data_IF_510069396458
#
_entry.id   IF_510069396458
#
_cell.length_a   1.000
_cell.length_b   1.000
_cell.length_c   1.000
_cell.angle_alpha   90.00
_cell.angle_beta   90.00
_cell.angle_gamma   90.00
#
_symmetry.space_group_name_H-M   'P 1'
#
loop_
_entity.id
_entity.type
_entity.pdbx_description
1 polymer ?
#
# COMPACT_ATOMS: atom_id res chain seq x y z
N UNK A 1 84.76 26.14 -19.30
CA UNK A 1 83.31 26.05 -19.30
C UNK A 1 82.63 24.77 -19.94
N UNK A 2 82.00 24.07 -19.29
CA UNK A 2 81.15 22.98 -19.62
C UNK A 2 80.73 22.20 -18.63
N UNK A 3 79.19 22.37 -18.80
CA UNK A 3 78.09 22.13 -17.89
C UNK A 3 77.77 20.44 -18.11
N UNK A 4 77.67 19.70 -16.84
CA UNK A 4 77.68 18.11 -16.37
C UNK A 4 76.01 18.05 -16.79
N UNK A 5 75.82 16.86 -17.83
CA UNK A 5 73.90 16.66 -17.64
C UNK A 5 74.07 15.17 -16.99
N UNK A 6 73.63 15.15 -15.87
CA UNK A 6 73.40 14.00 -15.40
C UNK A 6 71.92 13.39 -15.72
N UNK A 7 72.09 12.36 -16.43
CA UNK A 7 70.80 11.20 -17.07
C UNK A 7 70.72 10.21 -15.54
N UNK A 8 69.48 10.94 -14.93
CA UNK A 8 68.86 9.66 -13.93
C UNK A 8 67.56 9.98 -13.13
N UNK A 9 66.55 9.68 -14.30
CA UNK A 9 65.09 9.91 -14.27
C UNK A 9 64.80 8.76 -13.50
N UNK A 10 64.47 8.76 -12.28
CA UNK A 10 63.51 7.00 -11.76
C UNK A 10 62.03 7.96 -11.94
N UNK A 11 61.58 6.85 -12.90
CA UNK A 11 59.36 7.22 -12.94
C UNK A 11 59.53 6.98 -11.62
N UNK A 12 59.55 7.74 -11.05
CA UNK A 12 58.39 7.76 -9.82
C UNK A 12 56.63 7.67 -10.06
N UNK A 13 55.95 6.52 -9.86
CA UNK A 13 54.41 6.56 -10.12
C UNK A 13 53.93 7.87 -9.36
N UNK A 14 53.30 8.92 -9.84
CA UNK A 14 52.40 9.64 -8.84
C UNK A 14 51.18 9.00 -8.14
N UNK A 15 51.76 8.97 -6.98
CA UNK A 15 51.11 8.74 -5.53
C UNK A 15 49.93 10.13 -5.67
N UNK A 16 49.45 10.84 -5.63
CA UNK A 16 48.94 12.26 -5.62
C UNK A 16 47.84 11.76 -6.45
N UNK A 17 47.76 11.81 -7.18
CA UNK A 17 46.44 11.39 -8.20
C UNK A 17 45.60 9.77 -7.53
N UNK A 18 46.61 8.91 -7.01
CA UNK A 18 45.84 7.72 -6.65
C UNK A 18 45.49 8.11 -5.18
N UNK A 19 45.86 8.82 -4.82
CA UNK A 19 45.00 9.45 -2.98
C UNK A 19 43.72 10.36 -3.69
N UNK A 20 44.07 10.87 -4.31
CA UNK A 20 42.91 11.87 -4.88
C UNK A 20 41.79 11.10 -5.28
N UNK A 21 42.17 10.36 -6.73
CA UNK A 21 41.03 9.44 -7.00
C UNK A 21 40.26 8.66 -6.24
N UNK A 22 41.19 8.17 -5.10
CA UNK A 22 40.06 7.20 -4.08
C UNK A 22 39.07 8.11 -3.26
N UNK A 23 39.78 9.23 -2.88
CA UNK A 23 39.35 9.85 -1.62
C UNK A 23 38.36 10.43 -2.68
N UNK A 24 37.68 11.11 -4.03
CA UNK A 24 36.31 11.34 -4.33
C UNK A 24 36.03 10.30 -4.69
N UNK A 25 36.17 8.96 -5.46
CA UNK A 25 34.89 8.19 -5.40
C UNK A 25 34.59 7.41 -4.22
N UNK A 26 35.30 7.24 -3.53
CA UNK A 26 34.37 6.53 -1.92
C UNK A 26 33.71 7.78 -1.31
N UNK A 27 33.68 9.01 -2.08
CA UNK A 27 32.74 10.29 -0.84
C UNK A 27 31.38 9.84 -2.03
N UNK A 28 31.49 9.92 -3.48
CA UNK A 28 30.27 10.01 -4.12
C UNK A 28 29.58 8.55 -4.41
N UNK A 29 30.23 7.05 -3.99
CA UNK A 29 29.93 6.03 -3.88
C UNK A 29 28.67 5.82 -2.81
N UNK A 30 29.68 6.59 -1.35
CA UNK A 30 28.83 6.52 -0.13
C UNK A 30 27.08 7.41 -0.32
N UNK A 31 27.43 8.76 -0.76
CA UNK A 31 26.59 9.33 -1.30
C UNK A 31 25.18 8.93 -2.20
N UNK A 32 25.62 8.06 -3.21
CA UNK A 32 24.68 7.76 -4.11
C UNK A 32 23.99 6.59 -3.66
N UNK A 33 24.97 5.81 -2.70
CA UNK A 33 24.07 4.52 -2.02
C UNK A 33 23.37 5.56 -0.99
N UNK A 34 23.49 5.55 -0.60
CA UNK A 34 22.65 6.77 0.64
C UNK A 34 21.13 7.53 0.10
N UNK A 35 21.28 7.52 -0.74
CA UNK A 35 19.89 8.71 -1.41
C UNK A 35 19.49 7.17 -1.86
N UNK A 36 20.05 6.39 -2.79
CA UNK A 36 19.70 5.14 -3.23
C UNK A 36 18.62 4.26 -2.12
N UNK A 37 19.20 4.19 -1.10
CA UNK A 37 18.77 3.75 0.18
C UNK A 37 17.33 3.95 0.77
N UNK A 38 17.96 5.29 1.18
CA UNK A 38 16.67 6.35 1.26
C UNK A 38 15.38 6.06 0.38
N UNK A 39 15.42 6.39 -0.70
CA UNK A 39 14.03 6.02 -2.09
C UNK A 39 13.88 4.90 -1.70
N UNK A 40 14.79 3.41 -2.04
CA UNK A 40 14.35 1.97 -1.56
C UNK A 40 13.62 2.07 -0.74
N UNK A 41 13.52 2.20 0.71
CA UNK A 41 13.13 2.24 1.77
C UNK A 41 12.01 2.95 2.24
N UNK A 42 11.66 3.85 1.41
CA UNK A 42 10.62 4.96 1.44
C UNK A 42 10.72 5.59 1.92
N UNK A 43 11.91 6.30 2.98
CA UNK A 43 11.73 7.37 3.34
C UNK A 43 11.20 9.03 2.95
N UNK A 44 10.81 8.99 1.60
CA UNK A 44 10.19 10.01 1.32
C UNK A 44 9.18 9.95 0.93
N UNK A 45 8.75 8.58 0.69
CA UNK A 45 7.10 8.37 0.57
C UNK A 45 5.95 8.88 0.98
N UNK A 46 5.96 9.27 2.64
CA UNK A 46 5.30 10.24 2.55
C UNK A 46 4.83 12.00 2.85
N UNK A 47 6.10 12.29 1.72
CA UNK A 47 6.22 13.61 0.72
C UNK A 47 5.25 13.40 -0.36
N UNK A 48 5.52 12.29 -0.98
CA UNK A 48 5.11 12.33 -2.55
C UNK A 48 4.25 11.20 -2.29
N UNK A 49 3.59 10.66 -1.40
CA UNK A 49 2.34 9.50 -2.21
C UNK A 49 1.51 10.39 -2.49
N UNK A 50 0.75 9.56 -3.54
CA UNK A 50 -0.34 10.36 -4.34
C UNK A 50 -1.55 9.74 -3.42
N UNK A 51 -2.08 10.80 -3.36
CA UNK A 51 -3.09 11.42 -2.09
C UNK A 51 -4.23 10.46 -3.26
N UNK A 52 -4.24 9.09 -2.92
CA UNK A 52 -5.04 7.90 -3.18
C UNK A 52 -6.66 8.34 -2.80
N UNK A 53 -7.96 8.32 -3.72
CA UNK A 53 -8.98 8.83 -4.19
C UNK A 53 -9.24 10.19 -4.63
N UNK A 54 -10.55 10.07 -4.65
CA UNK A 54 -11.22 11.54 -5.14
C UNK A 54 -11.28 12.48 -4.10
N UNK A 55 -11.21 13.35 -4.32
CA UNK A 55 -11.81 14.78 -3.38
C UNK A 55 -13.46 14.28 -3.24
N UNK A 56 -14.01 14.44 -1.73
CA UNK A 56 -15.22 14.03 -1.83
C UNK A 56 -16.25 15.42 -1.00
N UNK A 57 -15.95 16.44 -1.77
CA UNK A 57 -16.10 17.46 -1.29
C UNK A 57 -17.85 17.58 -0.61
N UNK A 58 -18.75 16.83 -0.55
CA UNK A 58 -20.22 16.38 -0.11
C UNK A 58 -19.86 16.12 1.32
N UNK A 59 -18.82 15.09 1.94
CA UNK A 59 -18.47 15.01 2.94
C UNK A 59 -17.15 15.50 3.64
N UNK A 60 -16.97 16.17 3.21
CA UNK A 60 -15.65 17.11 3.79
C UNK A 60 -16.55 18.13 4.89
N UNK A 61 -17.44 18.85 5.22
CA UNK A 61 -18.21 18.98 5.86
C UNK A 61 -18.66 18.60 7.18
N UNK A 62 -18.78 19.32 8.20
CA UNK A 62 -18.78 18.91 9.45
C UNK A 62 -20.94 18.85 9.45
N UNK A 63 -21.07 18.85 8.44
CA UNK A 63 -22.39 18.48 8.33
C UNK A 63 -23.10 17.73 7.95
N UNK A 64 -23.59 16.56 8.83
CA UNK A 64 -24.16 14.92 7.95
C UNK A 64 -25.71 14.99 8.33
N UNK A 65 -26.33 14.38 8.13
CA UNK A 65 -27.50 14.08 8.63
C UNK A 65 -27.26 12.84 10.07
N UNK A 66 -28.09 13.82 11.25
CA UNK A 66 -27.98 13.24 12.15
C UNK A 66 -28.61 12.26 12.76
N UNK A 67 -28.61 11.33 14.13
CA UNK A 67 -29.87 9.83 14.43
C UNK A 67 -31.42 10.58 14.03
N UNK A 68 -31.65 11.93 14.44
CA UNK A 68 -33.13 12.34 14.26
C UNK A 68 -33.37 12.93 12.81
N UNK A 69 -32.45 13.15 12.35
CA UNK A 69 -32.57 13.43 10.67
C UNK A 69 -32.81 12.57 9.69
N UNK A 70 -34.51 12.24 9.88
CA UNK A 70 -34.90 11.49 9.21
C UNK A 70 -35.17 11.74 7.48
N UNK A 71 -34.90 11.07 6.29
CA UNK A 71 -34.93 11.59 5.05
C UNK A 71 -36.28 12.24 4.73
N UNK A 72 -36.62 13.09 3.81
CA UNK A 72 -37.67 13.78 3.27
C UNK A 72 -38.66 12.83 3.09
N UNK A 73 -39.76 13.35 3.24
CA UNK A 73 -41.46 12.46 3.55
C UNK A 73 -41.09 11.78 2.16
N UNK A 74 -41.11 12.03 1.12
CA UNK A 74 -41.20 11.50 0.02
C UNK A 74 -40.56 9.91 -0.11
N UNK A 75 -39.47 10.18 0.29
CA UNK A 75 -38.57 9.04 0.52
C UNK A 75 -38.62 8.24 1.72
N UNK A 76 -39.61 8.53 2.66
CA UNK A 76 -39.86 7.48 3.46
C UNK A 76 -40.37 6.51 2.94
N UNK A 77 -40.28 5.07 3.19
CA UNK A 77 -41.16 4.04 3.32
C UNK A 77 -42.37 4.77 4.15
N UNK A 78 -43.23 4.43 3.91
CA UNK A 78 -44.54 4.73 4.74
C UNK A 78 -44.30 3.57 5.89
N UNK A 79 -44.11 3.62 7.68
CA UNK A 79 -44.34 2.73 8.13
C UNK A 79 -45.64 1.75 8.82
N UNK A 80 -46.43 2.70 8.25
CA UNK A 80 -47.98 1.99 8.75
C UNK A 80 -48.99 1.77 7.19
N UNK A 81 -47.56 1.41 6.14
CA UNK A 81 -47.95 0.42 4.75
C UNK A 81 -48.57 -0.89 5.50
N UNK A 82 -49.94 -1.68 4.44
CA UNK A 82 -50.08 -2.71 5.05
C UNK A 82 -49.26 -3.85 4.27
N UNK A 83 -49.28 -4.73 4.79
CA UNK A 83 -47.83 -5.47 4.15
C UNK A 83 -49.01 -6.74 3.50
N UNK A 84 -48.68 -7.00 2.31
CA UNK A 84 -49.94 -8.27 1.61
C UNK A 84 -49.41 -9.22 2.10
N UNK A 85 -50.36 -10.42 1.97
CA UNK A 85 -50.29 -11.42 2.24
C UNK A 85 -49.37 -12.56 1.56
N UNK A 86 -48.68 -12.28 0.37
CA UNK A 86 -47.52 -12.66 -0.62
C UNK A 86 -46.36 -12.62 0.45
N UNK A 87 -45.91 -11.45 1.07
CA UNK A 87 -44.74 -10.93 1.52
C UNK A 87 -44.97 -11.64 2.67
N UNK A 88 -45.91 -11.32 3.35
CA UNK A 88 -45.99 -12.00 4.66
C UNK A 88 -45.59 -13.32 4.77
N UNK A 89 -46.71 -14.22 3.99
CA UNK A 89 -45.85 -15.52 3.55
C UNK A 89 -44.73 -15.58 3.11
N UNK A 90 -44.21 -15.06 2.89
CA UNK A 90 -42.52 -15.55 2.38
C UNK A 90 -41.44 -15.05 3.45
N UNK A 91 -42.19 -14.00 4.49
CA UNK A 91 -41.48 -13.26 5.40
C UNK A 91 -41.45 -14.55 6.56
N UNK A 92 -42.36 -15.89 6.59
CA UNK A 92 -42.71 -16.73 7.41
C UNK A 92 -41.53 -17.19 7.92
N UNK A 93 -40.94 -17.26 9.22
CA UNK A 93 -40.28 -17.86 9.33
C UNK A 93 -39.87 -19.51 9.31
N UNK A 94 -38.78 -19.83 9.05
CA UNK A 94 -38.42 -20.95 8.39
C UNK A 94 -38.51 -22.35 9.43
N UNK A 95 -39.73 -22.33 10.06
CA UNK A 95 -40.09 -23.09 11.19
C UNK A 95 -40.00 -24.85 10.71
N UNK A 96 -39.03 -25.02 9.33
CA UNK A 96 -38.96 -26.53 9.08
C UNK A 96 -37.54 -26.90 10.43
N UNK A 97 -37.64 -28.27 10.42
CA UNK A 97 -36.16 -28.93 10.70
C UNK A 97 -35.11 -28.44 10.28
N UNK A 98 -34.49 -27.77 11.62
CA UNK A 98 -32.70 -27.20 11.58
C UNK A 98 -31.74 -28.27 10.10
N UNK A 99 -31.70 -27.36 8.75
CA UNK A 99 -30.67 -28.14 8.56
C UNK A 99 -29.17 -28.89 9.31
N UNK A 100 -29.28 -29.81 9.25
CA UNK A 100 -28.54 -30.68 10.25
C UNK A 100 -27.34 -30.72 9.65
N UNK A 101 -26.07 -30.47 10.40
CA UNK A 101 -24.43 -30.51 9.84
C UNK A 101 -24.54 -31.74 9.33
N UNK A 102 -25.20 -32.95 9.73
CA UNK A 102 -25.12 -34.41 9.00
C UNK A 102 -26.00 -34.74 7.78
N UNK A 103 -26.09 -33.80 6.36
CA UNK A 103 -25.93 -33.79 5.46
C UNK A 103 -24.14 -34.16 5.21
N UNK A 104 -24.05 -35.31 5.29
CA UNK A 104 -22.77 -36.09 4.60
C UNK A 104 -22.24 -34.86 3.92
N UNK A 105 -21.22 -34.77 4.36
CA UNK A 105 -19.88 -33.57 4.30
C UNK A 105 -19.08 -34.69 3.36
N UNK A 106 -19.02 -35.32 2.39
CA UNK A 106 -18.10 -36.25 1.63
C UNK A 106 -17.85 -37.43 1.74
N UNK A 107 -18.70 -38.18 1.95
CA UNK A 107 -18.24 -40.04 1.50
C UNK A 107 -16.72 -39.48 0.28
N UNK A 108 -15.70 -38.96 1.28
CA UNK A 108 -14.45 -39.69 1.02
C UNK A 108 -14.30 -41.37 0.98
N UNK A 109 -14.83 -41.94 -0.52
CA UNK A 109 -13.66 -43.36 -0.02
C UNK A 109 -12.25 -43.28 -0.48
N UNK A 110 -12.16 -43.97 0.73
CA UNK A 110 -10.78 -44.06 0.92
C UNK A 110 -10.37 -45.04 -0.46
N UNK A 111 -9.45 -44.95 -1.40
CA UNK A 111 -8.96 -45.42 -2.52
C UNK A 111 -7.94 -46.60 -1.40
N UNK A 112 -7.42 -47.85 -1.71
CA UNK A 112 -7.02 -49.38 -1.24
C UNK A 112 -5.55 -48.91 -2.24
N UNK A 113 -4.56 -48.78 -1.62
CA UNK A 113 -3.21 -48.91 -2.19
C UNK A 113 -3.21 -50.41 -3.30
#
# INVERSE_FOLDING_TARGET
>A
MTSKRDSHGRFKADRSNRTLAIGTATAIGAIATGLASAIHFGLFDRFFAARDGHAAPDLEGDRHPGPDSRAPDHFRPDPTAPVSAADREALRPATGPAPGFAADRGGVRSQPD
#
